data_IF_227217985858
#
_entry.id   IF_227217985858
#
_cell.length_a   1.000
_cell.length_b   1.000
_cell.length_c   1.000
_cell.angle_alpha   90.00
_cell.angle_beta   90.00
_cell.angle_gamma   90.00
#
_symmetry.space_group_name_H-M   'P 1'
#
loop_
_entity.id
_entity.type
_entity.pdbx_description
1 polymer ?
#
# COMPACT_ATOMS: atom_id res chain seq x y z
N UNK A 1 12.10 -24.76 -20.09
CA UNK A 1 11.21 -23.27 -20.40
C UNK A 1 10.11 -22.89 -19.94
N UNK A 2 10.21 -22.09 -18.62
CA UNK A 2 9.29 -22.11 -17.58
C UNK A 2 9.10 -20.49 -17.44
N UNK A 3 8.64 -19.81 -18.64
CA UNK A 3 8.78 -18.36 -18.31
C UNK A 3 6.76 -17.90 -17.63
N UNK A 4 6.29 -18.52 -18.39
CA UNK A 4 4.61 -18.21 -18.89
C UNK A 4 4.02 -18.61 -17.48
N UNK A 5 4.82 -19.61 -16.50
CA UNK A 5 4.04 -20.16 -15.24
C UNK A 5 4.55 -18.69 -14.07
N UNK A 6 5.80 -18.66 -14.27
CA UNK A 6 6.55 -17.53 -13.27
C UNK A 6 6.01 -15.84 -13.64
N UNK A 7 5.52 -15.62 -14.92
CA UNK A 7 4.81 -14.14 -15.10
C UNK A 7 3.50 -13.85 -14.20
N UNK A 8 2.48 -15.34 -14.65
CA UNK A 8 1.18 -15.12 -13.63
C UNK A 8 1.33 -14.99 -12.78
N UNK A 9 2.24 -15.68 -11.60
CA UNK A 9 2.31 -15.93 -10.12
C UNK A 9 2.57 -14.32 -9.91
N UNK A 10 3.61 -13.44 -10.83
CA UNK A 10 4.23 -12.41 -10.03
C UNK A 10 2.87 -11.73 -10.48
N UNK A 11 2.50 -11.02 -11.70
CA UNK A 11 0.92 -10.59 -11.44
C UNK A 11 -0.22 -11.01 -10.19
N UNK A 12 -0.48 -12.11 -10.12
CA UNK A 12 -0.79 -12.34 -9.13
C UNK A 12 -0.56 -11.63 -7.97
N UNK A 13 0.41 -11.99 -7.55
CA UNK A 13 1.63 -11.78 -6.02
C UNK A 13 0.99 -10.12 -6.42
N UNK A 14 1.61 -9.13 -7.09
CA UNK A 14 1.34 -7.73 -7.47
C UNK A 14 -0.28 -7.31 -7.19
N UNK A 15 -1.39 -8.12 -7.47
CA UNK A 15 -2.85 -7.51 -7.40
C UNK A 15 -2.77 -8.11 -5.85
N UNK A 16 -2.54 -9.03 -5.19
CA UNK A 16 -2.59 -8.87 -4.21
C UNK A 16 -2.55 -8.17 -3.01
N UNK A 17 -0.55 -7.66 -3.65
CA UNK A 17 -0.16 -6.43 -2.81
C UNK A 17 -0.62 -4.89 -2.56
N UNK A 18 -1.40 -4.90 -4.36
CA UNK A 18 -2.01 -3.77 -4.32
C UNK A 18 -3.37 -3.49 -3.59
N UNK A 19 -3.99 -4.92 -3.54
CA UNK A 19 -5.16 -5.15 -2.29
C UNK A 19 -4.94 -4.60 -0.82
N UNK A 20 -3.77 -5.02 -0.63
CA UNK A 20 -3.57 -5.03 0.71
C UNK A 20 -3.16 -3.36 1.17
N UNK A 21 -2.20 -2.76 0.15
CA UNK A 21 -1.59 -1.34 0.13
C UNK A 21 -3.53 -0.90 0.86
N UNK A 22 -4.20 -0.69 -0.27
CA UNK A 22 -5.61 -0.15 -0.44
C UNK A 22 -6.07 -0.31 0.97
N UNK A 23 -5.93 -1.53 1.11
CA UNK A 23 -6.81 -1.72 2.75
C UNK A 23 -5.75 -1.35 3.85
N UNK A 24 -4.73 -0.83 4.23
CA UNK A 24 -3.71 -0.64 5.14
C UNK A 24 -4.12 1.33 4.86
N UNK A 25 -3.83 1.31 3.69
CA UNK A 25 -4.58 2.90 3.77
C UNK A 25 -5.62 3.74 4.28
N UNK A 26 -6.92 2.79 4.10
CA UNK A 26 -8.11 2.76 4.72
C UNK A 26 -8.18 2.66 6.19
N UNK A 27 -7.86 1.65 6.37
CA UNK A 27 -7.20 1.27 8.33
C UNK A 27 -6.64 2.07 8.88
N UNK A 28 -5.55 2.73 8.16
CA UNK A 28 -4.60 4.10 8.71
C UNK A 28 -5.78 5.46 8.72
N UNK A 29 -6.45 5.39 7.78
CA UNK A 29 -7.47 6.97 7.99
C UNK A 29 -8.71 6.53 8.77
N UNK A 30 -9.20 5.88 9.08
CA UNK A 30 -10.17 5.18 9.87
C UNK A 30 -9.32 5.26 11.17
N UNK A 31 -8.09 4.74 11.70
CA UNK A 31 -7.70 4.92 13.03
C UNK A 31 -7.69 6.15 13.21
N UNK A 32 -7.22 7.59 12.55
CA UNK A 32 -7.60 9.10 12.75
C UNK A 32 -8.78 9.17 13.22
N UNK A 33 -10.22 9.11 13.00
CA UNK A 33 -11.03 8.79 13.26
C UNK A 33 -11.34 8.41 14.36
N UNK A 34 -11.06 7.42 14.79
CA UNK A 34 -11.44 6.61 16.30
C UNK A 34 -10.49 7.68 17.30
N UNK A 35 -9.57 7.63 17.05
CA UNK A 35 -8.62 8.80 18.18
C UNK A 35 -9.39 10.29 18.42
N UNK A 36 -9.95 10.77 17.36
CA UNK A 36 -10.34 11.40 17.41
C UNK A 36 -11.88 11.61 18.26
N UNK A 37 -12.85 11.13 17.47
CA UNK A 37 -14.04 10.25 18.22
C UNK A 37 -13.26 10.00 19.86
N UNK A 38 -12.92 9.32 20.69
CA UNK A 38 -11.94 9.00 21.65
C UNK A 38 -11.67 10.31 22.36
N UNK A 39 -11.14 11.53 21.52
CA UNK A 39 -10.63 12.19 22.22
C UNK A 39 -12.19 13.42 22.83
N UNK A 40 -12.76 13.26 21.69
CA UNK A 40 -14.29 14.11 21.84
C UNK A 40 -14.76 13.19 22.96
N UNK A 41 -14.67 12.26 23.43
CA UNK A 41 -15.90 11.07 24.46
C UNK A 41 -15.20 11.50 25.82
N UNK A 42 -13.84 11.84 25.84
CA UNK A 42 -13.07 12.10 27.31
C UNK A 42 -13.16 13.20 27.50
N UNK A 43 -13.55 13.41 28.77
CA UNK A 43 -13.69 15.25 29.36
C UNK A 43 -12.70 15.28 30.10
N UNK A 44 -11.54 16.49 30.68
CA UNK A 44 -10.88 16.44 31.57
C UNK A 44 -9.00 16.42 31.18
N UNK A 45 -8.57 15.97 32.45
CA UNK A 45 -7.21 15.85 31.68
C UNK A 45 -6.66 14.69 31.18
N UNK A 46 -7.26 13.56 30.89
CA UNK A 46 -7.43 12.93 30.07
C UNK A 46 -7.42 13.18 28.20
N UNK A 47 -7.91 14.16 28.06
CA UNK A 47 -8.07 14.40 26.71
C UNK A 47 -6.68 15.02 26.55
N UNK A 48 -5.79 15.39 27.05
CA UNK A 48 -4.90 15.57 26.55
C UNK A 48 -3.70 14.68 25.72
N UNK A 49 -4.19 13.35 26.35
CA UNK A 49 -3.30 11.84 26.51
C UNK A 49 -3.94 11.92 25.03
N UNK A 50 -4.93 11.83 24.56
CA UNK A 50 -5.49 11.62 23.65
C UNK A 50 -5.16 12.49 22.29
N UNK A 51 -4.92 13.77 22.55
CA UNK A 51 -4.16 14.61 21.50
C UNK A 51 -3.20 14.52 21.11
N UNK A 52 -2.01 14.47 22.14
CA UNK A 52 -0.85 13.27 22.08
C UNK A 52 -1.05 12.54 20.95
N UNK A 53 -1.63 11.77 21.27
CA UNK A 53 -1.45 10.61 20.41
C UNK A 53 -2.07 10.60 19.46
N UNK A 54 -3.42 11.29 19.05
CA UNK A 54 -3.77 11.88 17.53
C UNK A 54 -2.61 12.41 16.98
N UNK A 55 -1.60 13.30 17.65
CA UNK A 55 -0.60 14.15 16.99
C UNK A 55 0.62 12.81 16.50
N UNK A 56 0.99 11.69 17.44
CA UNK A 56 2.05 10.70 17.22
C UNK A 56 1.20 10.09 15.74
N UNK A 57 0.21 9.84 15.90
CA UNK A 57 -0.49 8.81 14.55
C UNK A 57 -0.27 9.87 13.39
N UNK A 58 -0.38 10.53 13.52
CA UNK A 58 -0.62 11.74 12.11
C UNK A 58 0.93 11.42 11.87
N UNK A 59 1.96 11.86 12.17
CA UNK A 59 3.41 11.10 11.82
C UNK A 59 3.36 10.22 11.39
N UNK A 60 2.98 9.32 11.84
CA UNK A 60 2.86 8.00 12.00
C UNK A 60 2.21 7.49 10.49
N UNK A 61 0.90 8.14 10.59
CA UNK A 61 0.29 7.74 9.26
C UNK A 61 0.88 8.40 7.88
N UNK A 62 1.60 9.76 8.03
CA UNK A 62 2.28 9.76 7.07
C UNK A 62 3.80 9.14 6.53
N UNK A 63 4.75 8.18 7.77
CA UNK A 63 5.26 7.36 7.58
C UNK A 63 4.35 6.10 6.40
N UNK A 64 3.19 5.79 7.23
CA UNK A 64 2.49 4.68 6.45
C UNK A 64 2.42 4.78 4.49
N UNK A 65 1.76 6.17 4.97
CA UNK A 65 1.64 6.28 3.10
C UNK A 65 2.93 6.18 2.44
N UNK A 66 3.61 7.24 2.63
CA UNK A 66 4.97 7.07 2.15
C UNK A 66 6.13 5.68 1.92
N UNK A 67 5.59 5.01 2.61
CA UNK A 67 5.95 3.40 2.58
C UNK A 67 5.25 2.70 1.48
N UNK A 68 4.01 3.16 1.35
CA UNK A 68 2.94 2.43 0.92
C UNK A 68 2.97 2.96 -0.45
N UNK A 69 3.27 4.31 -0.91
CA UNK A 69 3.67 5.21 -2.41
C UNK A 69 4.96 4.33 -2.54
N UNK A 70 5.67 3.86 -2.08
CA UNK A 70 7.18 3.08 -2.76
C UNK A 70 6.60 1.95 -2.62
N UNK A 71 6.05 1.26 -2.01
CA UNK A 71 5.52 -0.16 -2.44
C UNK A 71 4.83 -0.51 -3.93
N UNK A 72 3.55 0.28 -4.32
CA UNK A 72 3.07 0.75 -5.48
C UNK A 72 3.65 1.04 -6.74
N UNK A 73 4.79 1.83 -6.46
CA UNK A 73 5.69 2.38 -7.43
C UNK A 73 6.62 0.94 -8.07
N UNK A 74 7.21 0.68 -7.12
CA UNK A 74 7.68 -0.62 -7.18
C UNK A 74 7.36 -1.77 -8.01
N UNK A 75 5.69 -1.81 -7.79
CA UNK A 75 4.74 -2.71 -8.46
C UNK A 75 4.36 -2.66 -9.62
N UNK A 76 4.34 -1.19 -9.95
CA UNK A 76 4.05 -0.87 -11.58
C UNK A 76 5.37 -0.91 -12.27
N UNK A 77 6.59 -0.43 -12.02
CA UNK A 77 7.55 -0.44 -12.36
C UNK A 77 8.53 -2.46 -12.87
N UNK A 78 7.76 -3.40 -11.82
CA UNK A 78 7.41 -4.74 -12.26
C UNK A 78 6.73 -5.03 -13.41
N UNK A 79 5.58 -4.08 -13.14
CA UNK A 79 4.85 -4.49 -14.19
C UNK A 79 5.06 -4.31 -15.78
N UNK A 80 5.64 -3.24 -15.96
CA UNK A 80 6.14 -2.54 -16.73
C UNK A 80 6.98 -3.76 -16.96
N UNK A 81 7.72 -4.16 -16.51
CA UNK A 81 9.64 -4.60 -17.00
C UNK A 81 8.92 -5.97 -17.79
N UNK A 82 7.76 -6.80 -17.03
CA UNK A 82 6.93 -8.09 -17.81
C UNK A 82 6.48 -7.64 -18.72
N UNK A 83 6.06 -6.56 -18.77
CA UNK A 83 4.83 -6.31 -20.76
C UNK A 83 5.92 -6.12 -21.45
N UNK A 84 7.28 -5.67 -21.00
CA UNK A 84 7.93 -5.42 -22.17
C UNK A 84 8.89 -6.99 -22.55
N UNK A 85 8.90 -7.93 -21.48
CA UNK A 85 9.56 -9.08 -21.60
C UNK A 85 8.89 -9.67 -22.30
N UNK A 86 7.57 -10.01 -22.21
CA UNK A 86 6.52 -10.71 -23.18
C UNK A 86 6.47 -10.46 -24.61
N UNK A 87 6.53 -8.73 -24.90
CA UNK A 87 6.03 -8.56 -26.27
C UNK A 87 7.65 -8.57 -26.73
N UNK A 88 9.19 -8.75 -26.30
CA UNK A 88 9.94 -9.17 -26.76
C UNK A 88 10.17 -10.38 -27.06
N UNK A 89 10.02 -11.39 -26.17
CA UNK A 89 9.64 -12.78 -26.81
C UNK A 89 8.61 -12.75 -27.73
N UNK A 90 7.13 -12.16 -27.71
CA UNK A 90 6.28 -12.89 -28.67
C UNK A 90 7.34 -12.28 -30.20
N UNK A 91 7.94 -11.31 -30.24
CA UNK A 91 8.37 -10.86 -31.37
C UNK A 91 9.53 -11.74 -31.84
N UNK A 92 10.24 -12.63 -31.17
CA UNK A 92 11.16 -13.39 -31.20
C UNK A 92 10.84 -14.46 -31.86
N UNK A 93 9.39 -15.11 -31.38
CA UNK A 93 8.71 -16.24 -31.85
C UNK A 93 7.59 -16.08 -33.05
N UNK A 94 7.12 -14.78 -33.45
CA UNK A 94 6.51 -14.54 -34.79
C UNK A 94 7.26 -13.98 -35.78
N UNK A 95 8.51 -13.68 -35.35
CA UNK A 95 9.56 -12.78 -36.88
C UNK A 95 10.87 -14.02 -37.37
#
# INVERSE_FOLDING_TARGET
MQFTVNTAEVAAASARTRASVEALRAEASAMMGHLIALQSSWTGGASAAFAGAAEQWQVTQRVVEDNLSMISLALDQAAASYAETEATATRLFTG
#
